data_IF_840267883283
#
_entry.id   IF_840267883283
#
_cell.length_a   1.000
_cell.length_b   1.000
_cell.length_c   1.000
_cell.angle_alpha   90.00
_cell.angle_beta   90.00
_cell.angle_gamma   90.00
#
_symmetry.space_group_name_H-M   'P 1'
#
loop_
_entity.id
_entity.type
_entity.pdbx_description
1 polymer ?
#
# COMPACT_ATOMS: atom_id res chain seq x y z
N UNK A 1 -1.25 6.30 -9.94
CA UNK A 1 -1.94 6.37 -8.97
C UNK A 1 -3.25 5.66 -8.62
N UNK A 2 -3.94 4.94 -7.43
CA UNK A 2 -4.73 4.29 -7.90
C UNK A 2 -5.53 4.28 -6.28
N UNK A 3 -6.68 4.24 -6.53
CA UNK A 3 -7.92 4.34 -5.45
C UNK A 3 -8.22 3.05 -5.04
N UNK A 4 -8.06 2.63 -4.18
CA UNK A 4 -8.74 1.04 -3.85
C UNK A 4 -9.79 1.09 -2.69
N UNK A 5 -10.84 0.66 -3.40
CA UNK A 5 -12.45 0.94 -2.37
C UNK A 5 -12.94 -0.45 -1.82
N UNK A 6 -12.50 -1.60 -2.45
CA UNK A 6 -12.84 -2.81 -2.15
C UNK A 6 -11.45 -3.65 -2.50
N UNK A 7 -10.85 -4.51 -1.42
CA UNK A 7 -10.49 -5.48 -1.71
C UNK A 7 -10.97 -6.49 -1.93
N UNK A 8 -10.56 -7.93 -2.67
CA UNK A 8 -10.88 -9.22 -2.65
C UNK A 8 -10.45 -9.89 -1.54
N UNK A 9 -10.39 -10.90 -1.26
CA UNK A 9 -9.47 -11.80 -0.31
C UNK A 9 -9.13 -13.19 -1.53
N UNK A 10 -7.99 -12.93 -1.79
CA UNK A 10 -7.55 -14.28 -2.13
C UNK A 10 -6.86 -15.58 -1.42
N UNK A 11 -6.36 -15.77 -2.11
CA UNK A 11 -5.47 -17.26 -1.16
C UNK A 11 -4.32 -17.39 -0.28
N UNK A 12 -3.99 -17.91 0.41
CA UNK A 12 -2.60 -17.55 0.39
C UNK A 12 -1.86 -18.77 -0.50
N UNK A 13 -0.37 -18.08 -0.49
CA UNK A 13 0.16 -18.38 -1.32
C UNK A 13 1.63 -18.62 -0.87
N UNK A 14 2.65 -19.25 -1.87
CA UNK A 14 4.11 -19.17 -1.49
C UNK A 14 4.49 -18.38 -2.25
N UNK A 15 5.39 -17.18 -2.16
CA UNK A 15 6.17 -16.72 -3.72
C UNK A 15 7.42 -16.73 -3.40
N UNK A 16 8.18 -16.29 -4.74
CA UNK A 16 10.15 -16.09 -4.73
C UNK A 16 9.68 -14.32 -3.26
N UNK A 17 10.57 -14.80 -2.65
CA UNK A 17 11.60 -13.11 -2.65
C UNK A 17 11.52 -11.84 -2.96
N UNK A 18 10.85 -11.08 -3.38
CA UNK A 18 11.15 -9.58 -3.54
C UNK A 18 11.80 -8.75 -3.03
N UNK A 19 12.88 -7.98 -4.19
CA UNK A 19 13.22 -6.80 -3.50
C UNK A 19 12.57 -5.62 -2.71
N UNK A 20 13.27 -5.66 -1.74
CA UNK A 20 12.53 -4.36 -1.16
C UNK A 20 13.17 -3.12 -0.67
N UNK A 21 11.64 -2.58 -0.85
CA UNK A 21 11.78 -0.76 -1.06
C UNK A 21 11.35 0.03 0.18
N UNK A 22 11.82 1.51 0.02
CA UNK A 22 11.09 1.83 1.33
C UNK A 22 9.56 2.41 0.82
N UNK A 23 8.76 2.55 1.54
CA UNK A 23 7.51 2.89 1.35
C UNK A 23 7.18 4.09 2.75
N UNK A 24 6.12 4.92 2.53
CA UNK A 24 5.84 5.69 3.60
C UNK A 24 4.07 5.76 3.43
N UNK A 25 3.73 5.89 4.71
CA UNK A 25 1.89 5.75 5.09
C UNK A 25 1.51 7.31 5.28
N UNK A 26 0.88 7.92 4.59
CA UNK A 26 0.45 9.17 5.18
C UNK A 26 -1.16 9.01 4.96
N UNK A 27 -1.97 10.03 5.77
CA UNK A 27 -2.98 10.18 6.10
C UNK A 27 -3.56 11.55 4.92
N UNK A 28 -4.72 11.18 3.74
CA UNK A 28 -4.68 12.25 2.88
C UNK A 28 -6.03 12.27 2.84
N UNK A 29 -6.36 13.49 2.30
CA UNK A 29 -7.72 14.03 2.36
C UNK A 29 -8.34 14.86 0.71
N UNK A 30 -9.34 14.10 -0.12
CA UNK A 30 -9.35 14.38 -0.65
C UNK A 30 -10.93 14.21 -1.55
N UNK A 31 -11.53 15.59 -2.03
CA UNK A 31 -13.25 15.54 -2.27
C UNK A 31 -14.18 15.25 -1.29
N UNK A 32 -13.48 15.79 0.50
CA UNK A 32 -14.33 15.55 1.27
C UNK A 32 -14.16 14.01 1.96
N UNK A 33 -13.08 13.28 1.32
CA UNK A 33 -13.31 11.63 2.13
C UNK A 33 -11.52 11.63 2.11
N UNK A 34 -11.56 10.83 2.82
CA UNK A 34 -10.14 10.52 3.78
C UNK A 34 -9.73 9.30 3.49
N UNK A 35 -8.11 8.89 3.01
CA UNK A 35 -7.63 7.92 2.80
C UNK A 35 -6.41 7.47 3.63
N UNK A 36 -6.25 6.28 3.41
CA UNK A 36 -4.40 5.55 3.96
C UNK A 36 -4.26 6.10 2.72
N UNK A 37 -2.76 6.53 2.29
CA UNK A 37 -1.97 6.77 1.10
C UNK A 37 -0.71 6.22 1.43
N UNK A 38 0.01 5.17 0.79
CA UNK A 38 0.65 4.32 0.71
C UNK A 38 1.85 4.71 -0.83
N UNK A 39 2.99 5.43 -0.45
CA UNK A 39 4.22 6.18 -1.70
C UNK A 39 5.23 5.00 -1.43
N UNK A 40 5.72 4.45 -2.59
CA UNK A 40 6.75 3.25 -2.42
C UNK A 40 7.89 4.02 -3.12
N UNK A 41 9.39 4.15 -2.39
CA UNK A 41 10.28 4.85 -3.24
C UNK A 41 11.78 3.98 -4.57
N UNK A 42 12.27 4.12 -5.10
CA UNK A 42 12.84 3.28 -6.06
C UNK A 42 13.97 2.86 -4.49
N UNK A 43 13.93 0.95 -5.19
CA UNK A 43 15.41 0.76 -4.43
C UNK A 43 16.97 1.79 -4.11
N UNK A 44 17.51 1.64 -3.02
CA UNK A 44 18.37 2.49 -2.53
C UNK A 44 19.34 2.62 -3.39
N UNK A 45 19.64 1.18 -4.45
CA UNK A 45 20.60 0.89 -5.38
C UNK A 45 20.45 1.91 -7.19
N UNK A 46 18.80 2.16 -6.86
CA UNK A 46 18.47 3.40 -8.20
C UNK A 46 19.55 4.12 -8.41
N UNK A 47 19.34 4.91 -9.59
CA UNK A 47 20.28 6.34 -9.74
C UNK A 47 19.19 7.02 -9.23
N UNK A 48 18.12 7.65 -9.08
CA UNK A 48 16.99 8.48 -8.38
C UNK A 48 16.60 8.00 -7.11
N UNK A 49 17.30 7.61 -6.45
CA UNK A 49 17.44 7.11 -4.94
C UNK A 49 16.19 8.73 -4.24
N UNK A 50 15.18 7.61 -3.77
CA UNK A 50 14.40 9.23 -2.61
C UNK A 50 12.75 9.66 -3.73
N UNK A 51 13.02 8.83 -4.77
CA UNK A 51 12.11 9.36 -6.42
C UNK A 51 10.32 8.40 -5.93
N UNK A 52 9.45 9.20 -5.78
CA UNK A 52 8.23 7.80 -5.28
C UNK A 52 8.26 7.11 -6.73
N UNK A 53 7.75 5.88 -6.84
CA UNK A 53 8.17 4.99 -7.82
C UNK A 53 6.33 4.12 -7.87
N UNK A 54 5.32 4.67 -6.62
CA UNK A 54 3.88 4.35 -7.13
C UNK A 54 3.56 4.33 -5.70
N UNK A 55 2.02 4.77 -5.90
CA UNK A 55 1.27 5.79 -5.02
C UNK A 55 -0.27 4.48 -5.35
N UNK A 56 -0.80 3.86 -3.81
CA UNK A 56 -1.89 3.76 -3.72
C UNK A 56 -2.75 4.28 -2.49
N UNK A 57 -3.70 4.53 -2.94
CA UNK A 57 -5.13 4.79 -1.84
C UNK A 57 -6.11 4.06 -1.45
N UNK A 58 -5.95 3.45 -0.32
CA UNK A 58 -7.23 2.98 0.46
C UNK A 58 -8.34 3.77 1.19
N UNK A 59 -9.36 3.32 0.38
CA UNK A 59 -10.85 4.12 1.53
C UNK A 59 -10.45 3.09 2.73
N UNK A 60 -11.18 4.04 3.90
CA UNK A 60 -12.04 3.58 4.83
C UNK A 60 -12.61 2.01 4.99
N UNK A 61 -13.16 1.87 3.74
CA UNK A 61 -13.44 -0.08 3.69
C UNK A 61 -12.23 -1.00 3.31
N UNK A 62 -11.40 0.04 2.21
CA UNK A 62 -10.31 -0.96 1.79
C UNK A 62 -9.28 -1.36 3.01
N UNK A 63 -9.04 -0.05 4.05
CA UNK A 63 -7.98 -0.31 5.08
C UNK A 63 -8.77 -1.05 6.27
N UNK A 64 -10.14 -1.27 6.22
CA UNK A 64 -10.92 -2.20 7.07
C UNK A 64 -10.16 -3.73 6.73
N UNK A 65 -10.79 -4.10 5.53
CA UNK A 65 -10.72 -4.74 4.93
C UNK A 65 -8.87 -5.63 5.02
N UNK A 66 -8.17 -4.81 5.10
CA UNK A 66 -7.00 -5.33 5.50
C UNK A 66 -6.27 -5.30 6.33
N UNK A 67 -6.97 -4.53 7.29
CA UNK A 67 -6.41 -4.96 9.02
C UNK A 67 -7.28 -6.28 9.31
N UNK A 68 -8.46 -6.71 8.83
CA UNK A 68 -8.92 -7.57 9.48
C UNK A 68 -8.19 -8.79 8.79
N UNK A 69 -7.91 -8.82 7.41
CA UNK A 69 -7.09 -10.13 6.75
C UNK A 69 -6.04 -10.49 7.71
N UNK A 70 -4.91 -9.05 7.72
CA UNK A 70 -3.60 -9.34 8.31
C UNK A 70 -4.08 -9.65 9.84
N UNK A 71 -4.93 -9.44 10.59
CA UNK A 71 -5.32 -9.72 11.82
C UNK A 71 -5.03 -11.27 12.26
N UNK A 72 -4.03 -11.49 13.32
CA UNK A 72 -3.84 -12.80 13.57
C UNK A 72 -3.18 -13.71 12.72
N UNK A 73 -2.68 -13.35 11.69
CA UNK A 73 -1.70 -13.57 10.84
C UNK A 73 -0.48 -14.05 10.86
N UNK A 74 -0.12 -12.63 11.80
CA UNK A 74 1.97 -12.87 11.80
C UNK A 74 1.80 -13.24 13.14
#
# INVERSE_FOLDING_TARGET
MAVIRKLEIGDSVNVKPQGEVLARARLVESGGEKYVQIDTFGSPNRQEVGKQSQTIRLSKDAFEQLVKLGAGYF
#
